data_IF_870732677923
#
_entry.id   IF_870732677923
#
_cell.length_a   1.000
_cell.length_b   1.000
_cell.length_c   1.000
_cell.angle_alpha   90.00
_cell.angle_beta   90.00
_cell.angle_gamma   90.00
#
_symmetry.space_group_name_H-M   'P 1'
#
loop_
_entity.id
_entity.type
_entity.pdbx_description
1 polymer ?
#
# COMPACT_ATOMS: atom_id res chain seq x y z
N UNK A 1 -4.06 22.35 -14.87
CA UNK A 1 -2.75 21.59 -14.35
C UNK A 1 -3.18 20.27 -14.22
N UNK A 2 -2.33 19.46 -14.91
CA UNK A 2 -2.54 17.86 -14.86
C UNK A 2 -2.11 17.65 -13.25
N UNK A 3 -2.60 16.88 -12.63
CA UNK A 3 -2.88 16.77 -11.45
C UNK A 3 -1.39 15.69 -11.45
N UNK A 4 -0.54 15.35 -10.32
CA UNK A 4 0.61 15.05 -11.10
C UNK A 4 0.01 13.04 -10.35
N UNK A 5 -0.95 13.28 -9.94
CA UNK A 5 -1.52 11.69 -8.68
C UNK A 5 -2.52 10.90 -9.43
N UNK A 6 -2.77 10.53 -9.50
CA UNK A 6 -3.97 9.40 -9.74
C UNK A 6 -5.26 9.58 -8.94
N UNK A 7 -6.32 9.61 -9.59
CA UNK A 7 -7.21 10.05 -8.98
C UNK A 7 -8.06 8.82 -8.32
N UNK A 8 -7.02 7.28 -8.88
CA UNK A 8 -8.08 5.89 -8.77
C UNK A 8 -8.28 5.43 -7.14
N UNK A 9 -7.55 5.79 -6.45
CA UNK A 9 -7.89 5.55 -4.59
C UNK A 9 -9.29 6.43 -4.29
N UNK A 10 -9.90 7.50 -4.78
CA UNK A 10 -11.30 8.61 -4.50
C UNK A 10 -12.11 6.73 -4.52
N UNK A 11 -11.68 6.15 -5.15
CA UNK A 11 -13.03 5.29 -5.38
C UNK A 11 -12.70 3.90 -4.30
N UNK A 12 -11.74 3.99 -3.59
CA UNK A 12 -11.45 2.92 -2.49
C UNK A 12 -12.41 3.45 -1.27
N UNK A 13 -12.54 2.28 -0.57
CA UNK A 13 -13.80 2.74 0.57
C UNK A 13 -13.23 3.75 1.27
N UNK A 14 -12.18 4.61 1.37
CA UNK A 14 -11.85 5.49 2.35
C UNK A 14 -11.95 7.01 1.73
N UNK A 15 -11.63 6.35 0.18
CA UNK A 15 -11.76 8.01 -0.96
C UNK A 15 -13.60 7.85 -1.17
N UNK A 16 -14.10 6.77 -0.98
CA UNK A 16 -15.96 6.92 -1.26
C UNK A 16 -15.99 8.29 0.02
N UNK A 17 -15.93 7.35 1.19
CA UNK A 17 -16.57 7.72 2.33
C UNK A 17 -15.82 9.88 2.53
N UNK A 18 -14.71 9.89 1.96
CA UNK A 18 -14.48 10.91 1.88
C UNK A 18 -15.17 12.26 0.79
N UNK A 19 -15.51 11.71 -0.53
CA UNK A 19 -16.39 12.26 -1.09
C UNK A 19 -17.93 12.21 -0.29
N UNK A 20 -18.45 11.19 -0.11
CA UNK A 20 -19.55 11.48 0.57
C UNK A 20 -19.92 12.46 1.49
N UNK A 21 -18.58 12.04 2.62
CA UNK A 21 -18.40 13.39 4.02
C UNK A 21 -18.38 15.20 3.58
N UNK A 22 -17.55 15.17 2.06
CA UNK A 22 -17.36 16.26 1.44
C UNK A 22 -18.68 17.10 0.92
N UNK A 23 -19.44 15.83 0.05
CA UNK A 23 -20.76 16.06 -0.14
C UNK A 23 -21.63 17.12 0.82
N UNK A 24 -21.67 16.02 1.60
CA UNK A 24 -22.47 16.66 3.19
C UNK A 24 -22.28 17.83 3.15
N UNK A 25 -20.56 18.44 3.52
CA UNK A 25 -20.32 19.54 3.97
C UNK A 25 -21.09 20.92 3.06
N UNK A 26 -21.07 20.28 1.44
CA UNK A 26 -21.70 21.43 0.34
C UNK A 26 -23.07 21.24 0.62
N UNK A 27 -23.54 20.49 0.45
CA UNK A 27 -25.03 20.83 0.94
C UNK A 27 -25.93 20.83 1.91
N UNK A 28 -24.91 21.30 3.21
CA UNK A 28 -25.08 22.08 4.52
C UNK A 28 -24.95 23.33 3.93
N UNK A 29 -23.76 23.66 2.87
CA UNK A 29 -23.54 25.36 3.28
C UNK A 29 -22.35 25.40 3.65
N UNK A 30 -21.41 24.60 4.66
CA UNK A 30 -20.26 24.85 5.36
C UNK A 30 -19.12 24.75 4.36
N UNK A 31 -19.05 24.14 3.30
CA UNK A 31 -18.13 24.53 2.22
C UNK A 31 -18.48 24.90 1.09
N UNK A 32 -17.67 25.42 -0.08
CA UNK A 32 -18.00 25.88 -1.30
C UNK A 32 -17.28 24.16 -1.99
N UNK A 33 -17.66 24.17 -3.11
CA UNK A 33 -17.31 22.54 -3.96
C UNK A 33 -15.45 22.96 -4.58
N UNK A 34 -14.82 23.62 -4.62
CA UNK A 34 -13.63 24.20 -4.91
C UNK A 34 -12.75 23.74 -3.79
N UNK A 35 -13.54 23.98 -2.51
CA UNK A 35 -12.27 23.71 -1.31
C UNK A 35 -12.65 22.30 -1.26
N UNK A 36 -13.63 21.17 -1.93
CA UNK A 36 -13.53 20.11 -1.35
C UNK A 36 -12.46 19.42 -2.71
N UNK A 37 -12.64 19.82 -3.82
CA UNK A 37 -11.61 19.40 -5.16
C UNK A 37 -10.53 19.87 -4.07
N UNK A 38 -10.34 20.43 -4.04
CA UNK A 38 -8.53 21.04 -3.03
C UNK A 38 -8.24 19.64 -2.47
N UNK A 39 -8.96 19.20 -0.91
CA UNK A 39 -8.96 18.67 -0.38
C UNK A 39 -8.97 16.69 -1.21
N UNK A 40 -9.73 16.30 -2.04
CA UNK A 40 -9.68 15.55 -2.65
C UNK A 40 -8.40 15.44 -3.59
N UNK A 41 -7.81 16.35 -3.97
CA UNK A 41 -5.88 16.86 -4.75
C UNK A 41 -5.21 16.28 -3.59
N UNK A 42 -5.44 16.75 -2.55
CA UNK A 42 -4.21 16.32 -1.59
C UNK A 42 -4.55 14.86 -1.20
N UNK A 43 -5.80 14.67 -0.82
CA UNK A 43 -5.78 12.92 -0.60
C UNK A 43 -5.31 12.14 -1.69
N UNK A 44 -5.44 12.19 -3.08
CA UNK A 44 -4.53 11.73 -3.83
C UNK A 44 -3.07 11.54 -3.96
N UNK A 45 -2.47 12.72 -3.25
CA UNK A 45 -1.27 12.72 -2.83
C UNK A 45 -0.98 12.02 -1.63
N UNK A 46 -1.76 12.39 -1.09
CA UNK A 46 -1.63 11.42 0.60
C UNK A 46 -1.75 10.19 0.91
N UNK A 47 -2.65 9.47 -0.44
CA UNK A 47 -2.95 8.24 -0.55
C UNK A 47 -1.42 7.02 -1.06
N UNK A 48 -0.94 8.18 -1.88
CA UNK A 48 -0.11 7.85 -3.02
C UNK A 48 1.18 7.49 -2.23
N UNK A 49 1.19 8.44 -1.62
CA UNK A 49 2.33 8.77 -0.67
C UNK A 49 2.46 7.34 0.49
N UNK A 50 1.72 7.59 0.83
CA UNK A 50 1.15 6.58 2.04
C UNK A 50 1.58 5.59 2.06
N UNK A 51 1.18 4.62 0.69
CA UNK A 51 0.93 3.26 0.17
C UNK A 51 2.48 2.97 -0.45
N UNK A 52 3.13 3.94 -0.63
CA UNK A 52 4.70 3.76 -1.25
C UNK A 52 5.22 3.21 0.08
N UNK A 53 5.52 3.98 0.82
CA UNK A 53 6.04 4.36 1.94
C UNK A 53 5.89 3.10 3.86
N UNK A 54 4.27 3.03 3.87
CA UNK A 54 4.37 2.42 4.82
C UNK A 54 3.13 1.07 4.40
N UNK A 55 3.65 0.40 3.75
CA UNK A 55 3.06 -0.94 3.06
C UNK A 55 3.92 -1.86 2.63
N UNK A 56 4.10 -2.97 3.29
CA UNK A 56 4.98 -4.10 3.00
C UNK A 56 4.73 -5.34 2.42
N UNK A 57 3.52 -5.55 3.04
CA UNK A 57 2.77 -6.44 2.35
C UNK A 57 2.74 -7.16 1.23
N UNK A 58 2.83 -8.17 0.73
CA UNK A 58 2.77 -8.88 -0.54
C UNK A 58 1.77 -9.71 -0.61
N UNK A 59 1.16 -9.63 -1.76
CA UNK A 59 0.11 -10.79 -2.43
C UNK A 59 0.23 -11.15 -3.57
N UNK A 60 0.10 -12.46 -3.21
CA UNK A 60 -0.61 -13.46 -4.44
C UNK A 60 -1.53 -13.80 -5.00
N UNK A 61 -2.43 -13.31 -6.46
CA UNK A 61 -3.53 -13.78 -6.72
C UNK A 61 -3.47 -14.70 -7.81
N UNK A 62 -4.19 -15.77 -7.70
CA UNK A 62 -4.85 -17.33 -8.66
C UNK A 62 -5.87 -16.80 -8.71
N UNK A 63 -5.88 -17.14 -10.14
CA UNK A 63 -7.54 -17.36 -10.80
C UNK A 63 -7.56 -17.21 -12.19
N UNK A 64 -9.10 -17.43 -12.33
CA UNK A 64 -8.95 -17.65 -14.30
C UNK A 64 -9.48 -16.02 -14.85
N UNK A 65 -8.65 -15.61 -15.21
CA UNK A 65 -8.64 -14.54 -16.58
C UNK A 65 -10.25 -14.67 -17.24
N UNK A 66 -11.16 -13.32 -17.18
CA UNK A 66 -11.86 -13.70 -17.30
C UNK A 66 -12.27 -12.80 -18.63
N UNK A 67 -11.90 -11.43 -18.32
CA UNK A 67 -11.64 -10.41 -19.38
C UNK A 67 -10.48 -9.33 -18.88
N UNK A 68 -10.21 -8.75 -20.00
CA UNK A 68 -8.95 -7.53 -19.54
C UNK A 68 -9.04 -6.62 -20.55
N UNK A 69 -8.72 -5.20 -20.35
CA UNK A 69 -8.61 -4.35 -21.25
C UNK A 69 -7.43 -2.86 -20.85
N UNK A 70 -6.94 -2.83 -21.68
CA UNK A 70 -5.93 -1.47 -21.72
C UNK A 70 -6.12 -0.27 -22.56
N UNK A 71 -6.56 0.75 -21.83
CA UNK A 71 -6.82 2.09 -22.54
C UNK A 71 -6.25 3.13 -21.93
N UNK A 72 -5.56 4.46 -22.63
CA UNK A 72 -5.07 5.59 -21.64
C UNK A 72 -4.50 4.80 -20.36
N UNK A 73 -3.75 3.94 -20.81
CA UNK A 73 -2.41 3.44 -19.83
C UNK A 73 -3.15 2.98 -18.78
N UNK A 74 -4.42 2.81 -18.64
CA UNK A 74 -5.12 2.33 -17.59
C UNK A 74 -5.45 0.90 -18.12
N UNK A 75 -4.74 -0.34 -17.06
CA UNK A 75 -5.03 -1.97 -16.96
C UNK A 75 -6.32 -2.04 -16.08
N UNK A 76 -6.99 -2.73 -16.76
CA UNK A 76 -8.64 -3.31 -15.73
C UNK A 76 -8.66 -4.65 -16.17
N UNK A 77 -8.47 -5.70 -15.14
CA UNK A 77 -8.55 -7.24 -15.06
C UNK A 77 -10.07 -7.86 -14.54
N UNK A 78 -10.85 -8.46 -15.29
CA UNK A 78 -11.41 -9.07 -14.07
C UNK A 78 -11.09 -11.02 -14.21
N UNK A 79 -11.09 -11.38 -12.64
CA UNK A 79 -10.53 -12.38 -12.49
C UNK A 79 -11.83 -13.39 -11.81
N UNK A 80 -11.55 -14.72 -11.85
CA UNK A 80 -13.36 -15.38 -11.27
C UNK A 80 -12.29 -16.51 -10.64
N UNK A 81 -13.13 -17.16 -9.70
CA UNK A 81 -12.38 -18.01 -8.64
C UNK A 81 -11.11 -17.89 -8.07
N UNK A 82 -11.00 -16.35 -7.59
CA UNK A 82 -9.37 -16.24 -6.96
C UNK A 82 -8.94 -16.70 -5.71
N UNK A 83 -8.48 -17.12 -5.60
CA UNK A 83 -6.95 -17.58 -4.30
C UNK A 83 -6.52 -16.55 -4.24
N UNK A 84 -6.52 -15.41 -2.82
CA UNK A 84 -5.43 -14.24 -2.73
C UNK A 84 -4.57 -14.99 -1.46
N UNK A 85 -3.45 -15.25 -1.93
CA UNK A 85 -2.02 -15.20 -0.86
C UNK A 85 -1.50 -13.79 -0.08
N UNK A 86 -2.11 -13.77 0.96
CA UNK A 86 -1.69 -12.78 1.63
C UNK A 86 -0.24 -12.75 2.57
N UNK A 87 1.03 -12.30 2.59
CA UNK A 87 2.66 -12.97 2.99
C UNK A 87 2.26 -11.57 3.95
N UNK A 88 2.79 -11.80 5.39
CA UNK A 88 3.03 -10.76 6.38
C UNK A 88 4.08 -10.42 6.60
N UNK A 89 4.65 -9.63 5.97
CA UNK A 89 5.92 -9.26 6.50
C UNK A 89 6.60 -8.85 7.56
N UNK A 90 6.88 -9.11 9.00
CA UNK A 90 6.90 -8.82 10.06
C UNK A 90 8.19 -7.91 9.75
N UNK A 91 8.31 -6.18 9.85
CA UNK A 91 9.79 -5.65 10.05
C UNK A 91 9.56 -6.12 11.28
N UNK A 92 11.12 -6.82 11.62
CA UNK A 92 11.96 -6.68 12.68
C UNK A 92 12.32 -5.19 13.47
N UNK A 93 11.60 -4.10 14.29
CA UNK A 93 11.79 -3.35 14.19
C UNK A 93 13.50 -2.95 14.91
N UNK A 94 14.78 -3.11 14.66
CA UNK A 94 15.50 -3.15 14.76
C UNK A 94 16.13 -1.52 15.13
N UNK A 95 15.73 -1.12 16.33
CA UNK A 95 15.56 0.30 16.61
C UNK A 95 17.05 0.98 16.16
N UNK A 96 17.13 1.92 15.83
CA UNK A 96 18.02 3.17 15.75
C UNK A 96 19.28 3.16 17.10
N UNK A 97 20.52 2.51 16.86
CA UNK A 97 21.29 3.21 17.65
C UNK A 97 22.28 3.83 17.10
N UNK A 98 22.54 5.57 17.37
CA UNK A 98 23.38 6.06 17.20
C UNK A 98 24.46 5.80 17.53
N UNK A 99 25.42 5.76 16.12
CA UNK A 99 27.01 6.08 16.69
C UNK A 99 27.46 7.02 15.82
N UNK A 100 27.45 7.96 16.41
CA UNK A 100 28.49 9.16 16.60
C UNK A 100 29.87 8.34 17.25
N UNK A 101 31.00 8.99 16.42
CA UNK A 101 32.52 9.00 16.64
C UNK A 101 32.90 8.21 18.48
N UNK A 102 33.32 7.73 18.54
CA UNK A 102 34.57 7.21 19.72
C UNK A 102 35.36 5.98 19.81
N UNK A 103 36.85 6.35 19.68
CA UNK A 103 37.84 4.95 19.80
C UNK A 103 38.32 3.85 21.05
N UNK A 104 38.34 3.09 20.94
CA UNK A 104 38.98 2.12 22.07
C UNK A 104 39.25 1.02 22.19
N UNK A 105 40.08 -0.11 21.00
CA UNK A 105 41.13 -0.75 21.92
C UNK A 105 41.07 -2.19 22.59
N UNK A 106 41.04 -3.71 21.90
CA UNK A 106 41.48 -4.51 22.76
C UNK A 106 40.95 -5.36 24.05
N UNK A 107 40.33 -6.46 24.10
CA UNK A 107 41.43 -7.86 23.46
C UNK A 107 40.51 -9.00 23.40
N UNK A 108 41.54 -10.34 23.65
CA UNK A 108 40.82 -11.72 23.07
C UNK A 108 40.04 -12.44 24.35
N UNK A 109 39.31 -13.30 23.55
CA UNK A 109 38.72 -14.55 24.42
C UNK A 109 37.82 -15.45 23.31
N UNK A 110 38.50 -16.59 23.46
CA UNK A 110 37.64 -17.86 22.82
C UNK A 110 37.12 -18.74 23.77
N UNK A 111 36.12 -18.91 23.75
CA UNK A 111 35.62 -20.43 24.04
C UNK A 111 33.78 -20.40 24.36
N UNK A 112 33.66 -22.33 23.67
CA UNK A 112 32.81 -22.67 22.82
C UNK A 112 31.02 -22.69 23.59
N UNK A 113 30.48 -22.66 22.65
CA UNK A 113 29.06 -23.79 23.26
C UNK A 113 27.55 -22.82 23.70
N UNK A 114 26.94 -23.00 23.32
CA UNK A 114 25.54 -24.03 23.08
C UNK A 114 24.51 -23.75 22.19
N UNK A 115 24.05 -24.71 21.57
CA UNK A 115 22.55 -24.41 20.81
C UNK A 115 21.52 -24.29 21.45
N UNK A 116 20.44 -23.22 21.11
CA UNK A 116 19.12 -23.02 21.62
C UNK A 116 18.52 -21.83 21.31
N UNK A 117 17.20 -21.63 20.56
CA UNK A 117 16.24 -22.53 20.10
C UNK A 117 14.91 -21.89 19.25
N UNK A 118 14.71 -22.39 18.30
CA UNK A 118 13.86 -21.78 17.68
C UNK A 118 13.02 -20.24 17.54
N UNK A 119 13.82 -19.80 16.12
CA UNK A 119 13.11 -18.95 15.46
C UNK A 119 11.96 -19.27 14.21
N UNK A 120 11.33 -20.24 15.09
CA UNK A 120 9.73 -20.49 14.39
C UNK A 120 8.85 -18.80 13.91
N UNK A 121 9.73 -18.10 12.72
CA UNK A 121 9.01 -17.34 12.26
C UNK A 121 7.58 -17.99 11.46
N UNK A 122 6.66 -18.07 12.61
CA UNK A 122 5.42 -18.03 11.95
C UNK A 122 4.80 -16.93 10.71
N UNK A 123 5.40 -17.68 9.67
CA UNK A 123 5.31 -16.85 8.12
C UNK A 123 3.40 -17.13 8.03
N UNK A 124 2.19 -16.32 8.61
CA UNK A 124 1.13 -16.23 8.71
C UNK A 124 1.00 -16.04 7.38
N UNK A 125 0.07 -16.71 6.76
CA UNK A 125 0.20 -16.85 5.38
C UNK A 125 -1.79 -16.40 5.72
N UNK A 126 -2.55 -15.50 5.55
CA UNK A 126 -3.39 -15.44 5.26
C UNK A 126 -4.47 -16.00 3.84
N UNK A 127 -5.15 -16.68 3.63
CA UNK A 127 -5.52 -17.44 2.28
C UNK A 127 -6.91 -16.92 2.30
N UNK A 128 -7.23 -16.34 1.58
CA UNK A 128 -8.50 -15.36 0.54
C UNK A 128 -8.97 -16.23 -0.40
N UNK A 129 -10.32 -15.95 -0.48
CA UNK A 129 -11.06 -16.42 -1.61
C UNK A 129 -12.48 -15.57 -2.40
N UNK A 130 -12.27 -15.24 -3.26
CA UNK A 130 -13.90 -14.75 -4.13
C UNK A 130 -13.77 -15.24 -5.21
N UNK A 131 -15.08 -15.07 -5.81
CA UNK A 131 -15.80 -15.32 -6.49
C UNK A 131 -15.44 -15.02 -7.85
N UNK A 132 -15.17 -13.33 -7.83
CA UNK A 132 -14.88 -12.75 -8.88
C UNK A 132 -13.87 -11.30 -8.11
N UNK A 133 -12.87 -10.83 -8.64
CA UNK A 133 -11.86 -9.87 -8.55
C UNK A 133 -11.98 -8.43 -9.53
N UNK A 134 -11.73 -7.81 -9.31
CA UNK A 134 -11.65 -6.41 -10.54
C UNK A 134 -10.33 -5.89 -10.03
N UNK A 135 -9.72 -5.63 -10.83
CA UNK A 135 -8.01 -5.07 -10.64
C UNK A 135 -8.26 -4.03 -11.93
N UNK A 136 -8.22 -2.58 -10.75
CA UNK A 136 -7.70 -1.33 -11.89
C UNK A 136 -6.53 -1.06 -11.71
N UNK A 137 -5.20 -1.13 -12.37
CA UNK A 137 -4.14 -0.46 -12.23
C UNK A 137 -3.46 0.42 -13.20
N UNK A 138 -3.29 1.52 -12.65
CA UNK A 138 -2.82 2.95 -13.31
C UNK A 138 -1.25 3.03 -13.94
N UNK A 139 -0.21 2.83 -14.93
CA UNK A 139 1.35 2.76 -15.14
C UNK A 139 1.85 3.72 -13.86
N UNK A 140 2.84 2.44 -13.50
CA UNK A 140 3.82 3.24 -12.20
C UNK A 140 4.25 4.49 -12.69
N UNK A 141 4.82 4.96 -13.74
CA UNK A 141 5.06 6.11 -14.11
C UNK A 141 3.78 6.81 -14.75
N UNK A 142 3.76 7.58 -14.41
CA UNK A 142 2.90 8.70 -15.02
C UNK A 142 3.42 9.17 -16.42
N UNK A 143 2.73 9.06 -17.59
CA UNK A 143 3.23 9.97 -18.74
C UNK A 143 3.45 11.47 -18.63
N UNK A 144 4.39 11.49 -18.80
CA UNK A 144 4.99 13.27 -18.85
C UNK A 144 3.54 13.57 -20.42
N UNK A 145 2.79 14.02 -19.62
CA UNK A 145 1.93 14.97 -21.06
C UNK A 145 2.60 16.61 -21.03
#
# INVERSE_FOLDING_TARGET
MSSTYYELYRRSTVGATLVDALDHLISEGRIEASLAMVCLEVFDRVVAEVLKEKTNSKMTIKGHLHTYRFCDDVWTFIIKNCNLKLEHIEENLLSNNDKESGKSTNEKGSTKNSNSNNDNIVDETINLQCDKLRIVACNARKSAD
#
